data_IF_801946476045
#
_entry.id   IF_801946476045
#
_cell.length_a   1.000
_cell.length_b   1.000
_cell.length_c   1.000
_cell.angle_alpha   90.00
_cell.angle_beta   90.00
_cell.angle_gamma   90.00
#
_symmetry.space_group_name_H-M   'P 1'
#
loop_
_entity.id
_entity.type
_entity.pdbx_description
1 polymer ?
#
# COMPACT_ATOMS: atom_id res chain seq x y z
N UNK A 1 42.88 45.00 26.52
CA UNK A 1 41.58 45.37 25.97
C UNK A 1 41.11 44.54 24.89
N UNK A 2 41.99 44.08 24.17
CA UNK A 2 41.47 43.31 22.87
C UNK A 2 40.97 42.21 23.29
N UNK A 3 41.93 41.25 24.15
CA UNK A 3 41.05 39.70 24.82
C UNK A 3 39.83 39.89 25.52
N UNK A 4 39.30 41.24 26.03
CA UNK A 4 37.92 41.03 26.81
C UNK A 4 37.13 41.09 25.93
N UNK A 5 37.20 41.45 24.74
CA UNK A 5 36.37 41.89 23.86
C UNK A 5 36.13 40.35 22.93
N UNK A 6 37.35 39.22 23.15
CA UNK A 6 36.83 38.07 22.48
C UNK A 6 36.49 37.21 23.37
N UNK A 7 36.24 37.00 24.54
CA UNK A 7 34.98 36.50 25.37
C UNK A 7 33.92 36.88 25.55
N UNK A 8 33.58 38.04 25.66
CA UNK A 8 32.05 38.47 25.81
C UNK A 8 31.66 37.91 24.56
N UNK A 9 32.32 37.58 23.25
CA UNK A 9 31.84 37.43 22.01
C UNK A 9 31.35 36.13 21.60
N UNK A 10 31.97 35.02 22.04
CA UNK A 10 31.82 33.53 22.73
C UNK A 10 30.94 33.94 23.54
N UNK A 11 30.71 33.83 24.60
CA UNK A 11 29.75 33.69 25.97
C UNK A 11 28.23 33.91 25.43
N UNK A 12 28.00 34.97 24.33
CA UNK A 12 26.50 35.37 23.41
C UNK A 12 26.43 34.39 22.64
N UNK A 13 27.55 33.53 21.80
CA UNK A 13 27.09 33.12 20.90
C UNK A 13 26.59 31.57 21.43
N UNK A 14 27.13 30.84 22.45
CA UNK A 14 26.76 29.61 23.23
C UNK A 14 25.43 30.07 24.33
N UNK A 15 25.23 31.66 24.46
CA UNK A 15 23.95 31.36 25.00
C UNK A 15 22.73 31.75 24.50
N UNK A 16 23.16 31.94 23.13
CA UNK A 16 22.45 32.06 21.83
C UNK A 16 21.76 30.80 21.54
N UNK A 17 22.77 30.04 21.26
CA UNK A 17 22.90 28.25 20.89
C UNK A 17 21.75 27.39 21.99
N UNK A 18 22.50 27.99 23.63
CA UNK A 18 21.22 27.35 24.08
C UNK A 18 19.86 27.92 24.35
N UNK A 19 19.49 29.28 24.12
CA UNK A 19 18.37 29.92 23.86
C UNK A 19 17.32 28.88 23.03
N UNK A 20 18.29 28.75 21.88
CA UNK A 20 17.48 27.71 20.69
C UNK A 20 17.18 26.48 20.72
N UNK A 21 18.17 26.02 21.40
CA UNK A 21 17.95 24.49 22.17
C UNK A 21 16.71 24.91 22.79
N UNK A 22 16.50 25.39 23.88
CA UNK A 22 15.85 25.76 24.85
C UNK A 22 13.91 25.87 24.33
N UNK A 23 14.30 26.76 22.89
CA UNK A 23 12.85 27.08 22.56
C UNK A 23 12.58 26.01 21.96
N UNK A 24 13.41 25.11 21.16
CA UNK A 24 12.98 23.95 20.33
C UNK A 24 12.59 22.50 21.37
N UNK A 25 13.27 22.98 22.27
CA UNK A 25 12.46 21.99 23.46
C UNK A 25 10.75 21.95 23.93
N UNK A 26 11.27 23.38 24.08
CA UNK A 26 9.89 23.95 24.62
C UNK A 26 8.60 23.87 23.85
N UNK A 27 8.25 23.38 22.33
CA UNK A 27 7.41 22.65 21.42
C UNK A 27 7.32 21.84 22.15
N UNK A 28 7.51 20.38 22.65
CA UNK A 28 7.46 19.71 23.02
C UNK A 28 7.24 18.24 21.81
N UNK A 29 7.51 18.85 20.64
CA UNK A 29 7.19 17.65 19.28
C UNK A 29 8.53 16.90 19.33
N UNK A 30 8.08 15.83 20.18
CA UNK A 30 9.48 14.07 20.01
C UNK A 30 9.83 14.81 18.52
N UNK A 31 10.98 14.68 18.17
CA UNK A 31 10.95 14.45 16.59
C UNK A 31 10.73 13.00 15.91
N UNK A 32 10.11 11.74 16.94
CA UNK A 32 9.86 10.70 16.36
C UNK A 32 8.38 10.97 15.68
N UNK A 33 7.57 11.94 16.49
CA UNK A 33 6.61 12.25 16.08
C UNK A 33 6.12 13.11 14.79
N UNK A 34 6.71 14.01 14.58
CA UNK A 34 6.94 14.95 13.63
C UNK A 34 7.90 13.51 12.55
N UNK A 35 8.47 12.95 12.07
CA UNK A 35 8.79 11.81 11.76
C UNK A 35 7.73 11.06 11.02
N UNK A 36 7.04 10.98 12.07
CA UNK A 36 5.22 10.07 11.54
C UNK A 36 4.38 10.19 11.17
N UNK A 37 4.54 11.63 11.33
CA UNK A 37 3.41 12.63 10.32
C UNK A 37 4.06 12.94 9.08
N UNK A 38 5.18 13.05 8.59
CA UNK A 38 5.59 12.78 7.23
C UNK A 38 5.39 11.84 6.71
N UNK A 39 5.55 10.54 7.08
CA UNK A 39 5.23 9.60 6.36
C UNK A 39 3.67 9.47 6.39
N UNK A 40 2.60 10.06 7.06
CA UNK A 40 1.46 10.01 7.03
C UNK A 40 1.30 10.92 6.34
N UNK A 41 1.87 12.12 5.91
CA UNK A 41 1.29 13.01 4.69
C UNK A 41 1.99 12.56 3.77
N UNK A 42 3.08 11.73 3.41
CA UNK A 42 3.42 11.03 1.86
C UNK A 42 2.56 10.02 1.41
N UNK A 43 1.91 9.07 2.73
CA UNK A 43 1.12 8.43 2.21
C UNK A 43 0.00 8.80 1.66
N UNK A 44 -0.75 10.15 2.69
CA UNK A 44 -2.01 10.68 1.82
C UNK A 44 -1.27 11.34 0.37
N UNK A 45 -0.33 12.46 0.19
CA UNK A 45 0.02 12.39 -0.81
C UNK A 45 -0.28 11.15 -2.46
N UNK A 46 0.04 10.10 -1.78
CA UNK A 46 0.54 8.79 -2.74
C UNK A 46 -1.24 8.56 -2.63
N UNK A 47 -2.41 9.18 -2.01
CA UNK A 47 -3.70 8.49 -2.11
C UNK A 47 -4.01 9.55 -2.67
N UNK A 48 -3.88 11.15 -2.85
CA UNK A 48 -4.22 12.02 -3.74
C UNK A 48 -3.81 11.92 -5.40
N UNK A 49 -2.45 11.72 -5.23
CA UNK A 49 -1.86 11.41 -6.62
C UNK A 49 -3.03 10.33 -7.49
N UNK A 50 -3.04 9.26 -6.89
CA UNK A 50 -3.76 8.41 -6.93
C UNK A 50 -5.61 8.58 -7.18
N UNK A 51 -6.10 9.79 -6.71
CA UNK A 51 -7.38 10.06 -7.02
C UNK A 51 -7.15 11.50 -8.24
N UNK A 52 -6.60 11.83 -8.54
CA UNK A 52 -6.40 12.86 -9.24
C UNK A 52 -5.99 12.58 -10.54
N UNK A 53 -5.06 11.08 -10.66
CA UNK A 53 -4.24 10.41 -11.49
C UNK A 53 -5.18 9.04 -12.12
N UNK A 54 -5.94 9.07 -13.18
CA UNK A 54 -6.64 7.46 -13.35
C UNK A 54 -5.87 6.79 -13.43
N UNK A 55 -4.27 7.11 -13.95
CA UNK A 55 -3.88 5.75 -14.69
C UNK A 55 -2.65 5.05 -13.39
N UNK A 56 -2.72 6.02 -12.66
CA UNK A 56 -2.20 5.60 -11.28
C UNK A 56 -2.93 4.82 -10.58
N UNK A 57 -4.05 5.07 -10.20
CA UNK A 57 -4.93 4.32 -9.25
C UNK A 57 -5.49 3.72 -9.38
N UNK A 58 -5.99 3.53 -10.94
CA UNK A 58 -7.27 2.90 -11.48
C UNK A 58 -6.48 1.98 -13.25
N UNK A 59 -6.46 0.80 -13.22
CA UNK A 59 -6.48 0.41 -14.26
C UNK A 59 -7.40 0.15 -15.08
N UNK A 60 -8.02 0.80 -16.36
CA UNK A 60 -9.76 0.48 -16.98
C UNK A 60 -8.75 -0.68 -17.38
N UNK A 61 -9.89 -1.81 -17.05
CA UNK A 61 -10.49 -2.49 -18.33
C UNK A 61 -11.19 -2.48 -18.75
N UNK A 62 -11.58 -2.74 -20.23
CA UNK A 62 -12.69 -2.22 -20.95
C UNK A 62 -14.30 -2.12 -20.25
N UNK A 63 -14.16 -3.13 -19.00
CA UNK A 63 -16.20 -2.71 -18.75
C UNK A 63 -15.69 -2.13 -17.27
N UNK A 64 -14.50 -2.45 -16.19
CA UNK A 64 -14.54 -2.12 -15.24
C UNK A 64 -12.98 -1.62 -14.52
N UNK A 65 -12.78 -1.29 -13.34
CA UNK A 65 -11.92 -0.82 -13.23
C UNK A 65 -11.12 -1.26 -11.78
N UNK A 66 -10.03 -1.91 -12.24
CA UNK A 66 -9.31 -2.54 -11.10
C UNK A 66 -8.42 -1.75 -10.48
N UNK A 67 -8.04 -1.61 -9.05
CA UNK A 67 -7.39 -0.96 -8.13
C UNK A 67 -6.85 -1.62 -7.51
N UNK A 68 -5.18 -1.11 -7.04
CA UNK A 68 -4.35 -1.90 -6.36
C UNK A 68 -4.03 -1.00 -4.78
N UNK A 69 -5.21 0.11 -4.64
CA UNK A 69 -5.03 0.91 -3.49
C UNK A 69 -5.08 0.19 -2.17
N UNK A 70 -6.17 -1.01 -2.31
CA UNK A 70 -5.67 -1.62 -0.92
C UNK A 70 -4.64 -2.48 -0.42
N UNK A 71 -3.82 -2.55 -1.70
CA UNK A 71 -2.29 -2.95 -1.44
C UNK A 71 -1.35 -1.95 -0.66
N UNK A 72 -1.86 -0.59 -1.31
CA UNK A 72 -0.68 0.36 -0.56
C UNK A 72 -1.15 0.70 0.96
N UNK A 73 -2.77 0.78 1.00
CA UNK A 73 -3.08 0.60 2.29
C UNK A 73 -2.45 -0.20 3.13
N UNK A 74 -2.28 -1.84 2.92
CA UNK A 74 -1.64 -2.43 3.51
C UNK A 74 -0.37 -2.42 4.29
N UNK A 75 0.56 -1.82 3.25
CA UNK A 75 2.19 -0.98 3.25
C UNK A 75 2.05 -0.23 3.77
N UNK A 76 1.61 0.91 4.09
CA UNK A 76 1.02 2.08 5.16
C UNK A 76 1.07 1.03 6.92
N UNK A 77 -0.24 -0.09 6.52
CA UNK A 77 -0.01 -0.34 7.87
C UNK A 77 1.11 -1.49 8.44
N UNK A 78 1.65 -1.91 7.39
CA UNK A 78 3.20 -2.68 7.76
C UNK A 78 3.81 -1.36 8.56
N UNK A 79 4.24 -0.63 7.65
CA UNK A 79 5.33 0.46 8.08
C UNK A 79 4.75 1.48 9.28
N UNK A 80 3.51 1.50 9.69
CA UNK A 80 3.22 2.45 10.98
C UNK A 80 2.61 1.97 11.60
N UNK A 81 1.87 0.78 11.18
CA UNK A 81 1.22 0.09 12.43
C UNK A 81 -0.08 0.63 12.06
N UNK A 82 -0.69 0.33 13.46
CA UNK A 82 -2.27 0.47 13.39
C UNK A 82 -3.21 2.07 13.16
N UNK A 83 -1.95 2.90 13.27
CA UNK A 83 -2.18 4.37 13.22
C UNK A 83 -1.75 4.52 11.62
N UNK A 84 -1.04 3.95 11.07
CA UNK A 84 -1.21 3.98 9.22
C UNK A 84 -2.16 3.43 8.93
N UNK A 85 -3.12 2.46 9.40
CA UNK A 85 -4.20 1.95 8.74
C UNK A 85 -5.60 2.55 9.05
N UNK A 86 -5.30 3.23 9.76
CA UNK A 86 -6.65 4.55 10.13
C UNK A 86 -6.47 5.34 9.21
N UNK A 87 -5.25 5.95 9.18
CA UNK A 87 -5.09 7.34 8.45
C UNK A 87 -5.40 6.77 7.10
N UNK A 88 -4.88 6.03 6.49
CA UNK A 88 -5.04 5.77 5.11
C UNK A 88 -6.32 5.25 4.84
N UNK A 89 -6.86 4.57 5.26
CA UNK A 89 -8.09 4.17 5.08
C UNK A 89 -9.33 5.39 4.96
N UNK A 90 -8.92 6.77 5.60
CA UNK A 90 -9.44 7.47 5.20
C UNK A 90 -9.12 8.31 4.22
N UNK A 91 -7.32 8.64 3.85
CA UNK A 91 -7.25 8.78 2.77
C UNK A 91 -7.50 7.80 1.41
N UNK A 92 -7.42 7.17 1.37
CA UNK A 92 -8.53 6.76 0.37
C UNK A 92 -9.59 6.43 0.27
N UNK A 93 -10.72 6.61 1.09
CA UNK A 93 -11.73 7.54 1.11
C UNK A 93 -11.91 8.53 0.54
N UNK A 94 -11.16 9.30 0.85
CA UNK A 94 -10.96 11.09 0.29
C UNK A 94 -10.52 10.81 -1.03
N UNK A 95 -9.53 10.06 -1.44
CA UNK A 95 -9.00 9.56 -3.18
C UNK A 95 -9.80 9.26 -3.38
N UNK A 96 -10.87 8.09 -3.63
CA UNK A 96 -11.61 7.63 -4.11
C UNK A 96 -13.19 8.67 -4.31
N UNK A 97 -13.76 9.18 -3.83
CA UNK A 97 -14.28 10.39 -4.00
C UNK A 97 -14.14 11.63 -5.02
N UNK A 98 -12.75 11.61 -4.42
CA UNK A 98 -12.08 12.78 -5.38
C UNK A 98 -12.40 12.18 -6.70
N UNK A 99 -11.66 10.66 -6.66
CA UNK A 99 -11.66 10.29 -8.22
C UNK A 99 -12.98 9.69 -9.17
N UNK A 100 -14.00 9.72 -8.12
CA UNK A 100 -15.39 9.52 -8.60
C UNK A 100 -16.27 10.94 -9.21
N UNK A 101 -15.95 11.86 -8.06
CA UNK A 101 -16.20 13.09 -8.86
C UNK A 101 -15.53 13.90 -10.25
N UNK A 102 -14.25 13.45 -10.23
CA UNK A 102 -13.30 13.58 -11.52
C UNK A 102 -13.67 12.85 -13.12
N UNK A 103 -13.74 11.41 -12.82
CA UNK A 103 -14.93 10.29 -13.43
C UNK A 103 -15.91 10.64 -13.82
N UNK A 104 -17.21 11.18 -12.77
CA UNK A 104 -18.38 10.90 -12.96
C UNK A 104 -19.25 9.86 -12.73
N UNK A 105 -17.78 9.10 -11.83
CA UNK A 105 -18.51 7.19 -11.28
C UNK A 105 -19.77 7.39 -10.59
N UNK A 106 -21.09 7.17 -10.47
CA UNK A 106 -22.61 7.68 -10.38
C UNK A 106 -22.48 6.86 -8.43
N UNK A 107 -21.99 6.14 -8.58
CA UNK A 107 -22.38 4.74 -7.06
C UNK A 107 -21.23 5.88 -6.63
N UNK A 108 -20.02 6.52 -6.72
CA UNK A 108 -19.13 6.95 -5.40
C UNK A 108 -19.15 8.02 -4.95
N UNK A 109 -19.88 8.75 -6.17
CA UNK A 109 -20.33 10.27 -5.60
C UNK A 109 -20.89 10.42 -4.37
N UNK A 110 -21.40 9.27 -3.73
CA UNK A 110 -21.92 9.51 -2.13
C UNK A 110 -20.58 9.11 -1.53
N UNK A 111 -20.49 10.05 -0.56
CA UNK A 111 -19.38 9.79 0.80
C UNK A 111 -19.35 8.62 1.41
N UNK A 112 -20.93 8.53 1.89
CA UNK A 112 -20.72 7.29 2.48
C UNK A 112 -20.69 6.15 1.75
N UNK A 113 -20.95 5.79 0.69
CA UNK A 113 -20.51 4.67 -0.28
C UNK A 113 -18.85 4.55 -0.84
N UNK A 114 -18.18 5.66 -0.52
CA UNK A 114 -16.95 5.84 -0.63
C UNK A 114 -15.67 6.19 0.29
N UNK A 115 -16.46 6.98 1.32
CA UNK A 115 -15.75 7.14 2.49
C UNK A 115 -15.70 6.45 3.73
N UNK A 116 -16.97 5.86 3.88
CA UNK A 116 -17.59 5.21 5.06
C UNK A 116 -16.83 4.28 4.91
N UNK A 117 -17.13 3.58 3.97
CA UNK A 117 -16.48 1.66 3.23
C UNK A 117 -15.09 1.43 3.06
N UNK A 118 -14.26 2.56 3.01
CA UNK A 118 -12.88 3.06 2.73
C UNK A 118 -12.09 2.96 4.33
N UNK A 119 -13.36 3.58 4.94
CA UNK A 119 -12.95 3.59 6.87
C UNK A 119 -12.73 2.22 7.54
N UNK A 120 -13.93 1.75 7.45
CA UNK A 120 -14.12 0.31 7.66
C UNK A 120 -13.34 -0.57 7.40
N UNK A 121 -12.65 -0.29 5.72
CA UNK A 121 -11.37 -1.01 5.58
C UNK A 121 -10.59 -0.85 6.80
N UNK A 122 -10.03 0.63 6.74
CA UNK A 122 -9.05 0.35 7.09
C UNK A 122 -8.54 0.35 8.84
N UNK A 123 -10.49 0.46 9.52
CA UNK A 123 -10.29 -0.55 11.02
C UNK A 123 -10.21 -1.94 10.96
N UNK A 124 -10.80 -2.84 9.58
CA UNK A 124 -10.80 -4.02 9.33
C UNK A 124 -9.57 -4.98 9.42
N UNK A 125 -8.29 -3.91 8.07
CA UNK A 125 -7.01 -3.98 8.81
C UNK A 125 -5.96 -3.90 9.40
N UNK A 126 -6.57 -3.15 10.44
CA UNK A 126 -5.94 -2.71 11.87
C UNK A 126 -5.94 -3.71 12.61
N UNK A 127 -7.70 -4.41 12.38
CA UNK A 127 -7.75 -5.49 13.26
C UNK A 127 -7.26 -6.84 12.88
N UNK A 128 -6.91 -7.17 11.68
CA UNK A 128 -6.59 -8.56 10.84
C UNK A 128 -4.90 -7.84 11.15
N UNK A 129 -4.25 -6.76 11.09
CA UNK A 129 -2.71 -6.69 11.44
C UNK A 129 -2.44 -7.36 13.07
N UNK A 130 -3.08 -6.51 13.78
CA UNK A 130 -3.44 -7.19 15.26
C UNK A 130 -3.36 -8.90 15.50
N UNK A 131 -4.50 -9.65 14.70
CA UNK A 131 -5.04 -10.62 14.72
C UNK A 131 -3.20 -11.43 14.13
N UNK A 132 -2.88 -11.04 13.45
CA UNK A 132 -1.65 -12.20 12.95
C UNK A 132 -0.33 -12.22 13.36
N UNK A 133 -0.04 -10.95 14.93
CA UNK A 133 1.02 -10.30 15.52
C UNK A 133 1.76 -10.67 14.75
N UNK A 134 1.41 -9.48 13.69
CA UNK A 134 2.58 -8.61 12.45
C UNK A 134 3.68 -7.85 13.30
N UNK A 135 3.39 -7.89 14.43
CA UNK A 135 4.23 -6.39 15.29
C UNK A 135 5.33 -7.27 15.48
N UNK A 136 5.91 -8.62 15.40
CA UNK A 136 6.59 -9.39 15.85
C UNK A 136 7.80 -9.55 14.94
N UNK A 137 6.91 -10.22 13.79
CA UNK A 137 7.77 -11.08 12.75
C UNK A 137 6.72 -11.10 11.71
N UNK A 138 7.14 -10.24 10.66
CA UNK A 138 6.22 -10.04 9.40
C UNK A 138 6.88 -11.07 7.87
N UNK A 139 6.08 -12.49 8.13
CA UNK A 139 6.61 -13.45 7.19
C UNK A 139 5.38 -12.90 5.70
N UNK A 140 6.42 -13.57 4.60
CA UNK A 140 5.99 -12.44 3.74
C UNK A 140 4.40 -13.57 3.41
N UNK A 141 4.09 -14.44 4.11
CA UNK A 141 2.79 -15.52 3.57
C UNK A 141 1.69 -14.41 4.84
N UNK A 142 2.12 -14.06 5.47
CA UNK A 142 1.55 -13.05 6.66
C UNK A 142 0.83 -11.49 5.67
N UNK A 143 1.88 -11.40 4.77
CA UNK A 143 1.36 -9.82 4.11
C UNK A 143 0.60 -10.37 2.81
N UNK A 144 0.59 -11.43 2.68
CA UNK A 144 0.29 -11.69 1.49
C UNK A 144 -1.36 -11.91 2.00
N UNK A 145 -1.47 -12.60 3.06
CA UNK A 145 -3.42 -13.02 3.57
C UNK A 145 -3.55 -11.54 3.94
N UNK A 146 -2.64 -10.46 4.02
CA UNK A 146 -3.37 -9.43 4.84
C UNK A 146 -3.98 -8.24 3.45
N UNK A 147 -2.64 -8.48 2.58
CA UNK A 147 -3.31 -7.83 1.06
C UNK A 147 -4.51 -8.61 0.54
N UNK A 148 -4.98 -9.77 0.71
CA UNK A 148 -5.89 -10.18 -0.33
C UNK A 148 -6.84 -10.26 0.54
N UNK A 149 -6.82 -9.94 1.73
CA UNK A 149 -7.99 -9.99 3.25
C UNK A 149 -8.54 -8.54 2.82
N UNK A 150 -7.20 -7.27 2.29
CA UNK A 150 -7.87 -5.98 2.23
C UNK A 150 -8.65 -5.99 1.21
N UNK A 151 -7.98 -6.45 -0.08
CA UNK A 151 -8.87 -6.53 -1.64
C UNK A 151 -10.34 -6.84 -1.34
N UNK A 152 -10.46 -8.28 -0.83
CA UNK A 152 -11.24 -8.65 -0.72
C UNK A 152 -12.54 -7.91 -0.15
N UNK A 153 -12.31 -7.73 1.50
CA UNK A 153 -12.80 -6.78 2.51
C UNK A 153 -13.61 -5.28 1.65
N UNK A 154 -12.37 -5.10 0.99
CA UNK A 154 -12.30 -3.19 -0.06
C UNK A 154 -13.84 -3.52 -0.90
N UNK A 155 -13.90 -4.67 -1.83
CA UNK A 155 -15.25 -5.10 -2.71
C UNK A 155 -16.36 -5.41 -1.56
N UNK A 156 -16.19 -6.35 -0.55
CA UNK A 156 -17.50 -6.85 0.06
C UNK A 156 -17.95 -5.01 1.24
N UNK A 157 -16.99 -4.49 1.66
CA UNK A 157 -17.70 -3.03 2.40
C UNK A 157 -18.57 -2.27 1.08
N UNK A 158 -17.29 -1.92 -0.02
CA UNK A 158 -18.42 -1.22 -0.95
C UNK A 158 -20.22 -1.59 -1.40
N UNK A 159 -20.19 -3.07 -1.53
CA UNK A 159 -21.52 -3.45 -1.94
C UNK A 159 -22.47 -3.79 -0.44
N UNK A 160 -21.69 -3.98 0.79
CA UNK A 160 -22.58 -3.75 1.70
C UNK A 160 -23.13 -2.24 1.81
N UNK A 161 -22.36 -1.18 2.10
CA UNK A 161 -22.82 -0.16 2.13
C UNK A 161 -23.67 0.73 0.83
N UNK A 162 -23.34 0.10 -0.46
CA UNK A 162 -24.05 0.46 -1.08
C UNK A 162 -25.74 0.05 -1.16
N UNK A 163 -25.69 -1.52 -0.52
CA UNK A 163 -27.18 -2.17 -0.31
C UNK A 163 -27.25 -1.53 0.57
N UNK A 164 -26.93 -0.77 1.57
CA UNK A 164 -27.46 0.01 2.77
C UNK A 164 -28.38 1.36 2.32
N UNK A 165 -27.09 1.87 1.27
CA UNK A 165 -27.67 2.86 0.47
C UNK A 165 -28.91 2.76 -0.13
N UNK A 166 -28.81 1.66 -0.85
CA UNK A 166 -29.96 1.90 -2.02
C UNK A 166 -31.11 1.29 -1.39
N UNK A 167 -30.96 0.88 0.11
CA UNK A 167 -32.49 0.59 0.52
C UNK A 167 -33.26 2.09 1.68
N UNK A 168 -32.37 3.03 1.76
CA UNK A 168 -32.78 4.39 2.00
C UNK A 168 -32.87 5.35 1.25
N UNK A 169 -32.24 5.28 0.24
CA UNK A 169 -32.38 6.40 -1.12
C UNK A 169 -31.71 5.56 -2.38
N UNK A 170 -32.65 5.23 -3.24
CA UNK A 170 -32.19 4.66 -4.46
C UNK A 170 -31.30 5.66 -5.45
N UNK A 171 -30.67 4.79 -5.89
CA UNK A 171 -29.20 5.66 -6.73
C UNK A 171 -29.80 5.65 -8.29
N UNK A 172 -30.69 6.09 -8.73
CA UNK A 172 -31.06 5.92 -9.72
C UNK A 172 -29.79 6.08 -10.66
N UNK A 173 -29.56 4.91 -12.15
CA UNK A 173 -28.38 4.55 -12.91
C UNK A 173 -27.04 4.02 -12.23
N UNK A 174 -27.40 2.99 -11.44
CA UNK A 174 -26.70 2.12 -10.82
C UNK A 174 -26.70 1.02 -10.59
N UNK A 175 -26.36 -0.12 -11.11
CA UNK A 175 -26.89 -1.69 -11.71
C UNK A 175 -27.13 -2.56 -10.41
N UNK A 176 -28.25 -3.17 -10.70
CA UNK A 176 -28.32 -3.76 -8.94
C UNK A 176 -27.06 -4.36 -8.87
N UNK A 177 -27.06 -4.81 -7.34
CA UNK A 177 -25.59 -5.44 -6.84
C UNK A 177 -25.37 -7.14 -7.28
N UNK A 178 -26.66 -7.66 -7.66
CA UNK A 178 -26.59 -9.06 -8.46
C UNK A 178 -26.47 -8.65 -10.01
N UNK A 179 -26.26 -7.65 -10.73
CA UNK A 179 -25.88 -7.93 -11.88
C UNK A 179 -24.43 -6.86 -11.85
N UNK A 180 -24.17 -6.10 -10.81
CA UNK A 180 -22.70 -5.84 -10.75
C UNK A 180 -21.92 -6.76 -10.42
N UNK A 181 -22.71 -7.98 -9.37
CA UNK A 181 -21.45 -9.42 -9.74
C UNK A 181 -21.52 -9.90 -10.54
N UNK A 182 -22.15 -10.13 -11.26
CA UNK A 182 -22.12 -11.10 -12.05
C UNK A 182 -21.40 -10.17 -13.81
N UNK A 183 -21.80 -8.70 -13.57
CA UNK A 183 -20.34 -7.93 -14.79
C UNK A 183 -19.15 -7.69 -14.10
N UNK A 184 -18.82 -8.56 -13.09
CA UNK A 184 -17.53 -8.36 -12.61
C UNK A 184 -16.66 -8.59 -12.08
N UNK A 185 -16.92 -10.54 -12.90
CA UNK A 185 -16.22 -11.26 -12.47
C UNK A 185 -14.37 -11.26 -12.27
N UNK A 186 -14.21 -10.50 -13.83
CA UNK A 186 -12.40 -10.36 -13.95
C UNK A 186 -12.31 -9.62 -12.52
N UNK A 187 -13.10 -8.24 -12.03
CA UNK A 187 -12.53 -7.67 -10.53
C UNK A 187 -12.43 -8.63 -9.37
N UNK A 188 -13.64 -9.55 -9.54
CA UNK A 188 -13.42 -10.13 -8.23
C UNK A 188 -12.27 -10.90 -8.23
N UNK A 189 -11.73 -11.59 -9.27
CA UNK A 189 -10.33 -12.18 -9.81
C UNK A 189 -9.29 -11.64 -9.35
N UNK A 190 -8.94 -10.86 -10.48
CA UNK A 190 -7.67 -9.74 -10.55
C UNK A 190 -7.65 -8.97 -9.99
N UNK A 191 -8.19 -7.92 -9.17
CA UNK A 191 -7.87 -7.92 -7.18
C UNK A 191 -7.68 -8.80 -6.48
N UNK A 192 -7.53 -9.70 -5.89
CA UNK A 192 -6.77 -10.43 -5.12
C UNK A 192 -5.72 -11.13 -5.88
N UNK A 193 -5.83 -11.62 -7.07
CA UNK A 193 -4.01 -12.35 -7.99
C UNK A 193 -3.03 -10.74 -7.98
N UNK A 194 -3.82 -9.53 -8.26
CA UNK A 194 -2.75 -8.51 -7.99
C UNK A 194 -2.48 -8.06 -6.75
N UNK A 195 -3.17 -8.35 -5.82
CA UNK A 195 -2.50 -7.87 -4.81
C UNK A 195 -1.59 -9.35 -3.99
N UNK A 196 -1.74 -10.69 -4.69
CA UNK A 196 -0.90 -11.01 -4.49
C UNK A 196 0.55 -10.97 -5.03
N UNK A 197 0.39 -10.69 -6.50
CA UNK A 197 1.61 -10.02 -7.08
C UNK A 197 2.39 -8.86 -6.53
N UNK A 198 1.56 -7.92 -6.02
CA UNK A 198 2.09 -7.13 -5.83
C UNK A 198 3.06 -6.91 -3.94
N UNK A 199 1.90 -7.93 -3.75
CA UNK A 199 2.71 -8.51 -1.52
C UNK A 199 4.45 -8.86 -2.55
N UNK A 200 4.07 -9.95 -3.04
CA UNK A 200 5.52 -10.62 -3.38
C UNK A 200 6.75 -9.32 -3.60
N UNK A 201 6.19 -8.29 -4.88
CA UNK A 201 7.11 -7.56 -5.35
C UNK A 201 7.33 -6.88 -4.00
N UNK A 202 6.77 -5.97 -3.34
CA UNK A 202 6.62 -5.29 -2.46
C UNK A 202 7.34 -5.33 -1.71
N UNK A 203 6.98 -6.69 -0.97
CA UNK A 203 7.96 -7.24 0.47
C UNK A 203 9.06 -6.73 0.96
N UNK A 204 10.22 -6.86 -0.07
CA UNK A 204 11.16 -6.64 -0.06
C UNK A 204 11.59 -5.28 0.42
N UNK A 205 11.08 -4.36 0.02
CA UNK A 205 10.97 -2.76 0.22
C UNK A 205 10.55 -2.58 1.28
N UNK A 206 9.14 -3.00 1.64
CA UNK A 206 8.05 -2.67 3.04
C UNK A 206 9.00 -3.02 4.29
N UNK A 207 9.37 -4.70 3.55
CA UNK A 207 10.67 -4.95 5.15
C UNK A 207 11.48 -4.14 5.32
N UNK A 208 12.37 -3.59 4.30
CA UNK A 208 13.71 -2.49 4.41
C UNK A 208 13.13 -1.15 5.32
N UNK A 209 12.23 -0.59 4.55
CA UNK A 209 11.43 0.54 5.42
C UNK A 209 11.34 0.66 6.81
N UNK A 210 10.11 -0.43 7.38
CA UNK A 210 10.04 -0.88 8.23
C UNK A 210 10.99 -1.56 9.57
N UNK A 211 12.16 -1.81 8.93
CA UNK A 211 13.76 -2.06 9.58
C UNK A 211 14.06 -0.75 9.79
N UNK A 212 14.19 0.04 9.26
CA UNK A 212 15.03 1.24 9.43
C UNK A 212 14.05 2.54 10.00
N UNK A 213 12.44 2.22 10.03
CA UNK A 213 11.78 3.19 10.83
C UNK A 213 11.64 2.72 12.18
N UNK A 214 11.57 1.21 12.52
CA UNK A 214 12.02 0.59 13.77
C UNK A 214 13.10 0.55 14.38
N UNK A 215 14.00 0.69 14.02
CA UNK A 215 15.32 0.98 14.24
C UNK A 215 15.69 2.45 14.85
N UNK A 216 15.11 3.19 14.11
CA UNK A 216 14.64 5.01 14.62
C UNK A 216 13.96 5.27 15.32
N UNK A 217 12.84 4.32 15.48
CA UNK A 217 12.25 4.47 17.02
C UNK A 217 12.69 4.03 17.98
N UNK A 218 13.59 2.74 18.21
CA UNK A 218 14.26 2.42 19.36
C UNK A 218 15.19 3.57 19.75
N UNK A 219 16.28 4.10 18.67
CA UNK A 219 17.22 5.21 19.19
C UNK A 219 16.19 6.26 20.13
N UNK A 220 14.78 6.71 19.12
CA UNK A 220 14.82 8.37 19.81
C UNK A 220 13.72 7.71 21.22
N UNK A 221 13.44 6.45 21.16
CA UNK A 221 12.60 6.31 22.90
C UNK A 221 13.76 6.32 23.95
N UNK A 222 14.28 4.95 23.03
CA UNK A 222 15.77 4.86 24.28
C UNK A 222 16.68 5.61 25.00
N UNK A 223 16.69 7.11 23.50
CA UNK A 223 17.09 8.58 24.34
C UNK A 223 16.51 9.19 24.90
N UNK A 224 15.19 8.77 24.85
CA UNK A 224 14.18 9.64 25.98
C UNK A 224 14.16 9.01 27.29
N UNK A 225 14.18 7.93 27.28
CA UNK A 225 14.16 7.32 28.48
C UNK A 225 15.32 7.15 29.43
N UNK A 226 16.56 7.11 28.57
CA UNK A 226 17.78 7.75 29.26
C UNK A 226 18.10 9.27 29.67
N UNK A 227 17.24 9.85 29.07
CA UNK A 227 17.39 11.32 29.58
C UNK A 227 16.40 11.58 30.91
N UNK A 228 15.24 11.13 30.66
CA UNK A 228 14.32 10.47 32.13
C UNK A 228 14.55 10.58 32.84
N UNK A 229 15.59 9.33 32.72
CA UNK A 229 16.05 8.94 34.34
C UNK A 229 16.97 9.35 34.54
N UNK A 230 17.98 10.06 33.90
CA UNK A 230 19.27 11.21 34.60
C UNK A 230 18.63 12.18 34.75
N UNK A 231 16.95 12.96 34.86
CA UNK A 231 16.23 14.07 35.23
C UNK A 231 15.86 13.84 36.71
N UNK A 232 15.03 12.38 36.55
CA UNK A 232 14.91 11.73 37.87
C UNK A 232 16.40 11.52 38.96
N UNK A 233 17.04 11.36 38.90
CA UNK A 233 18.55 11.26 39.50
C UNK A 233 18.89 12.30 39.60
N UNK A 234 18.81 13.21 38.98
CA UNK A 234 19.13 14.82 39.63
C UNK A 234 18.25 15.47 40.48
N UNK A 235 17.03 15.44 40.53
CA UNK A 235 16.29 15.93 41.34
C UNK A 235 16.23 15.33 42.67
N UNK A 236 16.11 13.72 42.82
CA UNK A 236 16.48 12.98 43.82
C UNK A 236 18.20 13.43 44.99
N UNK A 237 18.81 13.56 44.01
CA UNK A 237 20.32 14.08 44.39
C UNK A 237 20.24 15.68 45.47
N UNK A 238 19.31 17.00 44.28
CA UNK A 238 19.29 17.95 44.98
C UNK A 238 18.72 17.81 46.01
N UNK A 239 16.93 16.98 46.39
CA UNK A 239 16.38 17.10 47.55
C UNK A 239 17.28 16.38 48.16
N UNK A 240 18.07 15.07 48.38
CA UNK A 240 19.21 14.76 49.87
C UNK A 240 19.94 15.74 50.32
N UNK A 241 20.40 16.61 49.42
CA UNK A 241 20.95 18.11 49.51
C UNK A 241 20.49 18.77 50.80
N UNK A 242 19.22 19.04 50.54
CA UNK A 242 18.39 20.10 51.18
C UNK A 242 17.88 19.26 52.55
N UNK A 243 17.44 18.45 52.55
CA UNK A 243 17.59 17.23 53.50
C UNK A 243 18.63 17.17 54.84
N UNK A 244 20.18 17.42 54.26
CA UNK A 244 21.11 16.83 54.93
C UNK A 244 21.78 18.22 55.22
N UNK A 245 21.03 19.50 55.08
CA UNK A 245 21.09 21.21 55.51
C UNK A 245 20.18 21.44 56.86
N UNK A 246 18.81 20.73 57.00
CA UNK A 246 18.40 20.97 58.16
C UNK A 246 18.10 19.67 59.35
N UNK A 247 18.75 18.98 59.06
CA UNK A 247 19.69 18.17 60.15
C UNK A 247 20.78 18.41 60.85
N UNK A 248 21.08 19.53 62.09
CA UNK A 248 22.84 19.56 61.92
C UNK A 248 23.82 18.96 62.53
N UNK A 249 23.70 17.56 61.87
CA UNK A 249 24.82 16.36 61.89
C UNK A 249 26.12 17.00 61.15
N UNK A 250 27.38 17.51 61.88
CA UNK A 250 28.52 17.70 61.19
C UNK A 250 28.72 16.84 60.03
N UNK A 251 28.78 17.30 58.89
CA UNK A 251 29.23 16.80 57.27
C UNK A 251 30.62 15.84 57.22
N UNK A 252 30.61 14.89 57.19
CA UNK A 252 31.80 14.18 57.12
C UNK A 252 32.62 14.95 56.13
N UNK A 253 33.89 15.74 56.46
CA UNK A 253 35.05 16.05 55.49
C UNK A 253 35.46 15.55 54.91
N UNK A 254 35.15 14.65 53.65
CA UNK A 254 35.87 13.63 52.92
C UNK A 254 36.28 14.97 52.18
N UNK A 255 37.65 15.07 51.62
CA UNK A 255 37.65 16.42 50.55
C UNK A 255 37.45 16.21 49.64
N UNK A 256 37.09 16.94 48.37
CA UNK A 256 36.50 17.25 47.30
C UNK A 256 37.55 16.13 46.12
N UNK A 257 38.38 15.87 46.81
CA UNK A 257 39.42 14.98 45.60
C UNK A 257 38.95 13.22 45.46
N UNK A 258 38.43 13.17 47.11
CA UNK A 258 37.65 12.01 47.39
C UNK A 258 36.52 11.45 46.68
N UNK A 259 35.74 12.56 47.32
CA UNK A 259 34.07 12.48 46.74
C UNK A 259 34.46 12.75 44.76
N UNK A 260 35.55 13.49 43.59
CA UNK A 260 35.68 12.90 42.45
C UNK A 260 36.43 11.86 42.63
N UNK A 261 37.09 11.10 43.36
CA UNK A 261 37.73 9.66 42.89
C UNK A 261 36.74 8.58 42.58
N UNK A 262 35.46 8.68 44.08
CA UNK A 262 34.27 7.71 43.98
C UNK A 262 33.59 8.14 43.08
N UNK A 263 33.35 9.23 42.35
CA UNK A 263 32.70 9.26 41.10
C UNK A 263 33.15 8.81 40.25
N UNK A 264 34.12 9.16 40.13
CA UNK A 264 34.97 8.46 38.89
C UNK A 264 35.42 7.03 38.84
N UNK A 265 35.58 6.55 39.94
CA UNK A 265 35.48 4.72 40.12
C UNK A 265 34.12 4.36 39.51
N UNK A 266 33.05 5.21 40.39
CA UNK A 266 31.55 4.38 39.81
C UNK A 266 31.25 4.56 38.26
N UNK A 267 32.28 5.79 37.79
CA UNK A 267 31.47 5.99 36.23
C UNK A 267 32.41 4.98 35.21
N UNK A 268 33.57 4.20 35.76
CA UNK A 268 34.18 3.02 35.17
C UNK A 268 33.70 1.93 35.82
N UNK A 269 32.55 1.41 36.74
CA UNK A 269 32.08 -0.15 36.94
C UNK A 269 31.22 0.33 36.20
N UNK A 270 30.30 1.25 36.42
CA UNK A 270 29.09 0.81 34.90
C UNK A 270 29.71 0.92 33.44
N UNK A 271 30.43 1.52 33.25
CA UNK A 271 30.73 0.90 32.06
C UNK A 271 31.58 -0.08 31.55
N UNK A 272 31.91 -1.08 32.14
CA UNK A 272 32.43 -1.94 32.53
C UNK A 272 31.49 -3.02 32.63
N UNK A 273 30.57 -2.98 33.61
CA UNK A 273 29.34 -4.09 33.22
C UNK A 273 28.41 -3.41 32.19
N UNK A 274 28.43 -2.26 31.38
CA UNK A 274 27.72 -2.35 30.24
C UNK A 274 28.38 -3.08 29.26
N UNK A 275 29.85 -3.22 28.96
CA UNK A 275 30.62 -3.73 28.07
C UNK A 275 30.48 -5.24 28.36
N UNK A 276 30.24 -6.11 29.56
CA UNK A 276 29.47 -7.39 30.31
C UNK A 276 28.56 -8.05 29.87
N UNK A 277 27.35 -6.94 29.59
CA UNK A 277 26.19 -6.98 29.19
C UNK A 277 26.24 -7.49 27.71
N UNK A 278 26.86 -6.45 27.25
CA UNK A 278 27.10 -6.48 25.54
C UNK A 278 27.77 -8.06 25.25
N UNK A 279 28.79 -8.09 25.57
CA UNK A 279 29.44 -9.26 25.63
C UNK A 279 28.50 -11.08 25.60
N UNK A 280 27.83 -10.99 26.97
CA UNK A 280 27.27 -12.04 27.09
C UNK A 280 25.86 -12.03 26.05
N UNK A 281 24.99 -10.74 25.31
CA UNK A 281 24.11 -10.69 24.46
C UNK A 281 24.41 -10.98 23.30
N UNK A 282 25.92 -11.06 22.75
CA UNK A 282 26.53 -11.39 21.68
C UNK A 282 26.92 -13.01 21.67
N UNK A 283 26.98 -13.30 22.90
CA UNK A 283 27.30 -14.89 23.10
C UNK A 283 25.85 -15.68 22.54
N UNK A 284 25.13 -15.12 22.84
CA UNK A 284 23.51 -15.51 22.54
C UNK A 284 22.81 -15.26 21.17
N UNK A 285 23.58 -14.74 20.46
CA UNK A 285 23.37 -14.23 19.13
C UNK A 285 24.45 -14.99 18.08
N UNK A 286 25.09 -16.26 18.59
CA UNK A 286 26.28 -16.79 17.66
C UNK A 286 25.07 -18.16 16.66
N UNK A 287 25.26 -18.21 15.79
CA UNK A 287 24.58 -18.58 14.79
C UNK A 287 24.16 -20.79 15.06
N UNK A 288 23.13 -21.12 15.10
CA UNK A 288 22.70 -22.54 15.60
C UNK A 288 22.90 -22.99 13.94
N UNK A 289 23.90 -23.08 13.20
CA UNK A 289 24.28 -23.68 12.06
C UNK A 289 25.40 -25.09 12.45
N UNK A 290 24.54 -26.12 12.07
CA UNK A 290 25.05 -27.65 12.02
C UNK A 290 23.92 -28.58 12.34
N UNK A 291 23.67 -29.58 11.67
CA UNK A 291 22.95 -30.62 11.17
C UNK A 291 21.51 -30.68 10.78
N UNK A 292 21.01 -30.69 9.68
CA UNK A 292 20.57 -31.63 8.97
C UNK A 292 20.78 -31.87 8.12
N UNK A 293 22.04 -32.82 7.82
CA UNK A 293 22.39 -33.73 7.10
C UNK A 293 22.40 -35.01 6.94
N UNK A 294 21.85 -36.56 6.40
CA UNK A 294 22.08 -37.62 6.48
C UNK A 294 21.51 -37.99 7.47
N UNK A 295 19.80 -39.39 6.57
CA UNK A 295 19.19 -39.95 6.80
C UNK A 295 17.95 -39.99 6.20
N UNK A 296 17.29 -40.63 5.62
CA UNK A 296 17.48 -41.96 4.69
C UNK A 296 17.25 -42.24 3.34
N UNK A 297 17.67 -42.96 3.01
CA UNK A 297 17.33 -43.54 1.46
C UNK A 297 17.96 -44.77 1.55
N UNK A 298 17.14 -45.93 2.01
CA UNK A 298 17.14 -47.33 1.87
C UNK A 298 16.03 -47.92 2.16
N UNK A 299 15.70 -48.60 1.64
CA UNK A 299 14.78 -50.11 1.68
C UNK A 299 13.28 -50.30 0.76
N UNK A 300 13.68 -50.57 -0.51
CA UNK A 300 13.64 -51.92 -0.69
C UNK A 300 12.71 -52.96 -0.23
N UNK A 301 11.83 -53.05 -1.62
CA UNK A 301 10.98 -54.41 -1.82
C UNK A 301 10.55 -55.15 -1.19
N UNK A 302 8.78 -55.50 -1.50
CA UNK A 302 8.10 -56.91 -1.53
C UNK A 302 6.80 -56.80 -1.02
N UNK A 303 6.42 -57.51 -2.19
CA UNK A 303 4.75 -58.40 -1.45
C UNK A 303 3.75 -57.11 -3.03
N UNK A 304 3.19 -57.80 -3.76
CA UNK A 304 2.95 -59.01 -4.28
C UNK A 304 1.53 -59.37 -3.50
N UNK A 305 0.21 -59.33 -4.21
CA UNK A 305 -1.05 -60.09 -4.44
C UNK A 305 -2.03 -58.94 -5.41
N UNK A 306 -2.30 -59.08 -6.56
CA UNK A 306 -3.26 -60.13 -6.94
C UNK A 306 -4.62 -59.88 -6.50
N UNK A 307 -5.56 -59.31 -7.23
CA UNK A 307 -7.29 -59.92 -7.80
C UNK A 307 -7.61 -59.04 -8.11
N UNK A 308 -8.33 -58.59 -9.51
CA UNK A 308 -8.86 -59.51 -10.02
C UNK A 308 -10.21 -58.31 -10.50
N UNK A 309 -10.75 -58.30 -11.46
CA UNK A 309 -12.19 -58.06 -11.57
C UNK A 309 -11.96 -56.48 -13.14
N UNK A 310 -11.91 -56.61 -14.05
CA UNK A 310 -13.08 -56.84 -15.44
C UNK A 310 -14.20 -55.33 -15.09
N UNK A 311 -14.38 -54.46 -16.08
CA UNK A 311 -15.19 -54.11 -16.99
C UNK A 311 -14.39 -53.06 -18.32
N UNK A 312 -14.49 -53.41 -19.60
CA UNK A 312 -14.67 -52.87 -20.35
C UNK A 312 -16.24 -52.20 -20.79
N UNK A 313 -16.67 -51.14 -20.62
CA UNK A 313 -17.60 -50.54 -21.53
C UNK A 313 -16.96 -48.89 -22.07
N UNK A 314 -16.84 -49.26 -23.79
CA UNK A 314 -16.75 -48.13 -24.45
C UNK A 314 -18.27 -47.82 -25.07
N UNK A 315 -18.74 -46.19 -24.60
CA UNK A 315 -19.91 -46.10 -25.05
C UNK A 315 -19.63 -44.79 -26.36
N UNK A 316 -19.63 -45.07 -27.65
CA UNK A 316 -20.09 -43.84 -28.66
C UNK A 316 -21.08 -42.96 -28.29
N UNK A 317 -20.88 -41.84 -28.75
CA UNK A 317 -21.86 -40.72 -28.42
C UNK A 317 -22.79 -40.56 -29.65
N UNK A 318 -24.03 -40.78 -29.88
CA UNK A 318 -25.46 -40.77 -30.96
C UNK A 318 -25.53 -39.17 -31.39
N UNK A 319 -25.41 -39.85 -32.95
CA UNK A 319 -25.48 -38.37 -34.01
C UNK A 319 -26.84 -37.91 -33.41
N UNK A 320 -26.69 -36.49 -33.24
CA UNK A 320 -28.17 -35.70 -33.63
C UNK A 320 -28.62 -35.35 -35.14
N UNK A 321 -29.18 -35.48 -35.36
CA UNK A 321 -30.09 -35.40 -36.31
C UNK A 321 -30.92 -34.02 -36.49
N UNK A 322 -30.65 -33.11 -37.35
CA UNK A 322 -30.90 -31.61 -37.95
C UNK A 322 -32.78 -32.06 -38.06
N UNK A 323 -33.75 -31.54 -37.78
CA UNK A 323 -35.19 -31.96 -37.73
C UNK A 323 -35.67 -29.97 -38.10
N UNK A 324 -36.28 -30.04 -38.88
CA UNK A 324 -36.95 -28.53 -39.12
C UNK A 324 -38.18 -28.50 -38.99
N UNK A 325 -38.48 -27.19 -38.17
CA UNK A 325 -39.11 -26.53 -37.88
C UNK A 325 -39.68 -25.28 -38.64
N UNK A 326 -40.61 -24.64 -39.63
CA UNK A 326 -40.30 -23.57 -40.36
C UNK A 326 -42.20 -23.08 -39.28
N UNK A 327 -41.95 -22.06 -39.03
CA UNK A 327 -43.17 -21.21 -39.29
C UNK A 327 -43.69 -19.98 -40.33
N UNK A 328 -44.88 -20.69 -40.79
CA UNK A 328 -45.86 -19.81 -41.74
C UNK A 328 -46.76 -18.75 -41.01
N UNK A 329 -45.87 -17.29 -41.18
CA UNK A 329 -47.08 -16.31 -41.20
C UNK A 329 -46.98 -15.02 -41.88
N UNK A 330 -47.98 -15.00 -43.02
CA UNK A 330 -47.90 -13.73 -43.80
C UNK A 330 -48.73 -12.67 -43.00
N UNK A 331 -48.59 -11.34 -43.01
CA UNK A 331 -49.88 -10.55 -43.12
C UNK A 331 -49.20 -9.46 -44.21
N UNK A 332 -50.78 -9.29 -45.21
CA UNK A 332 -50.60 -8.68 -46.28
C UNK A 332 -50.49 -6.87 -45.63
N UNK A 333 -50.40 -5.88 -45.74
CA UNK A 333 -50.71 -4.67 -45.98
C UNK A 333 -50.04 -4.03 -46.80
N UNK A 334 -50.44 -3.18 -47.73
CA UNK A 334 -50.04 -1.83 -48.67
C UNK A 334 -50.30 -0.69 -47.73
N UNK A 335 -49.10 0.36 -48.43
CA UNK A 335 -49.14 1.80 -47.93
C UNK A 335 -48.36 1.89 -46.48
N UNK A 336 -47.33 2.51 -46.71
CA UNK A 336 -46.52 3.93 -46.29
C UNK A 336 -45.00 3.98 -47.31
N UNK A 337 -45.23 4.34 -48.48
CA UNK A 337 -44.05 5.19 -49.08
C UNK A 337 -43.76 6.64 -48.36
N UNK A 338 -42.60 6.57 -47.69
CA UNK A 338 -41.93 8.30 -47.57
C UNK A 338 -41.21 8.30 -46.40
N UNK A 339 -39.81 8.00 -46.39
CA UNK A 339 -38.47 8.21 -45.71
C UNK A 339 -37.03 7.35 -46.52
N UNK A 340 -36.89 7.36 -47.51
CA UNK A 340 -35.31 7.32 -47.55
C UNK A 340 -34.12 8.33 -47.13
N UNK A 341 -33.53 7.68 -46.89
CA UNK A 341 -31.93 8.42 -46.59
C UNK A 341 -31.68 8.96 -45.00
N UNK A 342 -31.63 7.93 -43.68
CA UNK A 342 -30.59 8.02 -42.92
C UNK A 342 -30.00 6.82 -42.67
N UNK A 343 -28.84 6.76 -42.87
CA UNK A 343 -27.83 5.85 -42.64
C UNK A 343 -27.61 5.98 -41.29
N UNK A 344 -27.80 4.57 -40.45
CA UNK A 344 -27.91 4.78 -39.27
C UNK A 344 -26.75 4.79 -39.04
N UNK A 345 -26.34 5.72 -37.76
CA UNK A 345 -24.68 5.94 -37.63
C UNK A 345 -23.99 4.11 -37.00
N UNK A 346 -24.53 3.23 -36.33
CA UNK A 346 -23.76 2.20 -36.65
C UNK A 346 -23.46 1.26 -38.05
N UNK A 347 -23.86 1.06 -38.97
CA UNK A 347 -23.28 1.41 -40.29
C UNK A 347 -21.99 2.37 -40.65
N UNK A 348 -22.14 3.42 -40.15
CA UNK A 348 -21.03 4.23 -40.31
C UNK A 348 -19.64 4.36 -39.57
N UNK A 349 -20.23 3.49 -38.16
CA UNK A 349 -18.81 3.22 -37.67
C UNK A 349 -18.17 2.07 -37.90
N UNK A 350 -18.73 1.09 -38.79
CA UNK A 350 -18.56 -0.44 -39.12
C UNK A 350 -17.54 -0.04 -40.10
N UNK A 351 -17.98 0.61 -41.02
CA UNK A 351 -17.20 1.24 -42.20
C UNK A 351 -15.99 2.00 -41.77
N UNK A 352 -15.92 2.61 -41.26
CA UNK A 352 -14.95 3.80 -40.45
C UNK A 352 -13.53 2.39 -40.22
N UNK A 353 -14.39 1.49 -39.15
CA UNK A 353 -13.45 0.31 -38.76
C UNK A 353 -13.11 -0.56 -39.51
N UNK A 354 -13.50 -0.39 -40.87
CA UNK A 354 -12.91 -1.58 -41.81
C UNK A 354 -11.64 -0.65 -42.75
N UNK A 355 -11.89 0.50 -42.79
CA UNK A 355 -10.70 1.13 -43.29
C UNK A 355 -9.72 1.58 -42.32
N UNK A 356 -9.81 1.63 -40.97
CA UNK A 356 -8.79 1.52 -39.98
C UNK A 356 -8.01 0.60 -40.05
N UNK A 357 -8.74 -0.60 -39.94
CA UNK A 357 -8.21 -1.89 -40.55
C UNK A 357 -6.93 -2.27 -41.78
N UNK A 358 -7.24 -1.61 -42.89
CA UNK A 358 -6.94 -1.74 -44.02
C UNK A 358 -5.54 -0.79 -43.79
N UNK A 359 -5.52 0.30 -42.91
CA UNK A 359 -4.46 1.22 -42.82
C UNK A 359 -3.38 0.64 -42.02
N UNK A 360 -3.75 -0.14 -41.02
CA UNK A 360 -2.54 -0.54 -40.07
C UNK A 360 -1.92 -2.11 -40.77
N UNK A 361 -2.85 -2.64 -41.77
CA UNK A 361 -2.43 -3.81 -42.52
C UNK A 361 -0.69 -3.23 -43.49
N UNK A 362 -1.48 -1.93 -44.18
CA UNK A 362 -0.61 -1.50 -45.41
C UNK A 362 0.78 -0.72 -44.37
N UNK A 363 0.31 0.21 -43.33
CA UNK A 363 1.78 0.11 -42.47
C UNK A 363 2.20 -0.92 -41.51
N UNK A 364 1.76 -1.97 -41.50
CA UNK A 364 2.73 -3.05 -41.31
C UNK A 364 3.66 -3.72 -41.82
N UNK A 365 2.94 -3.38 -43.20
CA UNK A 365 3.82 -4.77 -44.53
C UNK A 365 5.15 -3.66 -44.95
N UNK A 366 4.70 -2.03 -44.99
CA UNK A 366 6.12 -1.41 -45.13
C UNK A 366 7.28 -1.56 -44.33
N UNK A 367 6.91 -1.43 -42.66
CA UNK A 367 8.21 -1.44 -41.90
C UNK A 367 8.98 -2.33 -41.68
N UNK A 368 8.46 -3.75 -42.27
CA UNK A 368 8.85 -5.13 -42.04
C UNK A 368 10.38 -5.01 -43.28
N UNK A 369 10.22 -4.40 -44.53
CA UNK A 369 11.25 -4.56 -45.25
C UNK A 369 12.25 -4.01 -45.11
N UNK A 370 12.03 -2.57 -44.44
CA UNK A 370 13.69 -1.13 -44.11
C UNK A 370 14.18 -1.91 -43.32
N UNK A 371 14.14 -2.38 -42.29
CA UNK A 371 15.44 -2.86 -40.75
C UNK A 371 14.73 -3.95 -40.19
N UNK A 372 15.82 -4.72 -39.82
CA UNK A 372 16.38 -6.34 -39.63
C UNK A 372 15.46 -6.44 -38.28
N UNK A 373 15.06 -7.69 -38.02
CA UNK A 373 14.51 -8.21 -36.72
C UNK A 373 14.75 -7.44 -35.19
N UNK A 374 15.79 -7.42 -35.02
CA UNK A 374 16.09 -6.94 -33.63
C UNK A 374 16.57 -5.62 -33.02
N UNK A 375 16.35 -4.62 -33.91
CA UNK A 375 16.13 -3.43 -33.14
C UNK A 375 15.13 -2.67 -33.72
N UNK A 376 13.89 -3.33 -33.54
CA UNK A 376 12.62 -2.72 -34.41
C UNK A 376 11.48 -2.78 -32.92
N UNK A 377 12.07 -3.38 -31.85
CA UNK A 377 11.09 -3.78 -30.50
C UNK A 377 11.56 -1.74 -29.64
N UNK A 378 12.33 -1.55 -30.19
CA UNK A 378 13.00 -0.50 -28.24
C UNK A 378 12.46 1.13 -29.24
N UNK A 379 12.69 1.13 -30.33
CA UNK A 379 11.97 2.60 -30.51
C UNK A 379 10.71 2.58 -31.19
N UNK A 380 10.05 1.52 -31.28
CA UNK A 380 8.28 1.46 -31.83
C UNK A 380 7.63 1.47 -30.44
N UNK A 381 8.17 1.23 -29.54
CA UNK A 381 6.85 1.59 -28.26
C UNK A 381 7.27 3.00 -27.50
N UNK A 382 8.01 3.77 -27.90
CA UNK A 382 8.21 5.37 -27.01
C UNK A 382 7.61 6.28 -28.31
N UNK A 383 7.83 5.63 -30.05
CA UNK A 383 7.12 6.50 -30.62
C UNK A 383 5.62 6.05 -30.50
N UNK A 384 5.11 5.13 -30.78
CA UNK A 384 3.76 4.79 -30.54
C UNK A 384 2.69 5.16 -29.74
N UNK A 385 3.62 5.40 -28.39
CA UNK A 385 2.87 6.11 -26.86
C UNK A 385 2.89 7.14 -27.31
N UNK A 386 4.08 8.17 -28.10
CA UNK A 386 4.04 9.25 -28.05
C UNK A 386 3.12 9.92 -28.86
N UNK A 387 3.12 9.38 -29.98
CA UNK A 387 2.13 9.00 -31.31
C UNK A 387 0.26 8.92 -30.75
N UNK A 388 0.17 7.64 -29.78
CA UNK A 388 -1.13 7.85 -29.49
C UNK A 388 -1.48 9.24 -28.40
N UNK A 389 -0.46 9.52 -27.43
CA UNK A 389 -0.76 10.71 -26.36
C UNK A 389 -1.22 11.78 -27.21
N UNK A 390 0.02 11.96 -28.18
CA UNK A 390 -0.56 13.16 -28.94
C UNK A 390 -1.79 13.50 -29.85
N UNK A 391 -2.45 12.07 -30.41
CA UNK A 391 -3.76 12.35 -30.96
C UNK A 391 -4.69 12.04 -29.97
N UNK A 392 -4.54 11.82 -28.85
CA UNK A 392 -5.52 12.00 -27.61
C UNK A 392 -5.79 13.19 -26.90
N UNK A 393 -4.09 13.79 -26.46
CA UNK A 393 -4.84 15.40 -26.49
C UNK A 393 -4.85 16.11 -27.50
N UNK A 394 -4.99 15.79 -29.03
CA UNK A 394 -5.42 16.68 -30.36
C UNK A 394 -6.97 16.63 -30.29
N UNK A 395 -7.55 14.86 -29.78
CA UNK A 395 -8.71 14.98 -30.00
C UNK A 395 -10.07 15.75 -28.63
N UNK A 396 -8.74 15.75 -27.82
CA UNK A 396 -9.83 16.68 -26.06
C UNK A 396 -9.43 17.84 -26.75
N UNK A 397 -8.47 18.47 -27.29
CA UNK A 397 -8.42 19.78 -27.57
C UNK A 397 -9.85 20.39 -28.21
N UNK A 398 -10.09 19.38 -29.32
CA UNK A 398 -11.39 19.67 -29.91
C UNK A 398 -12.73 19.48 -29.22
N UNK A 399 -12.44 18.40 -28.28
CA UNK A 399 -13.87 17.89 -27.89
C UNK A 399 -14.00 19.78 -26.57
N UNK A 400 -13.45 20.40 -26.37
CA UNK A 400 -13.57 21.94 -25.40
C UNK A 400 -13.84 23.02 -26.04
N UNK A 401 -13.45 22.67 -27.42
CA UNK A 401 -14.33 24.02 -28.38
C UNK A 401 -15.44 23.52 -28.63
N UNK A 402 -16.01 22.51 -28.42
CA UNK A 402 -17.63 22.39 -28.85
C UNK A 402 -18.31 22.89 -27.05
N UNK A 403 -17.82 22.93 -25.96
CA UNK A 403 -18.00 23.44 -24.77
C UNK A 403 -18.32 24.62 -24.08
N UNK A 404 -17.58 25.42 -25.44
CA UNK A 404 -17.98 27.26 -25.19
C UNK A 404 -18.54 27.48 -26.06
#
# INVERSE_FOLDING_TARGET
MAQELGIKTQDNAEIRKRKKHKRASKLGLNSFTIQRLVFIATYFALFLISGFTIYFGYIPLATTTLTYLPVILVVATVHLGVVGALCSGLFFGISSFIAAMLVGAIAYQMPDISILSRVLLGVAVAGIYKALKADRKMALWKFMVMSVSATILNIAFVLTIRYIHNSIAEIKGTLPIIEWIITHPVTLIAEPLMAILFSILLYHLVMYLRKKYLHKKELIYGAQEAKSEVVTMSNQNEELLTTQSETGVPAPTKSKKELKQIAKQAAKDAKAERKAKKAKQKQQEAPVEANVGDELNASVSNEVNADENDQVVTKKPPKLTKKLLKPNVKPKNKHVKLLTKHKTPLQLLLKNHKKLNQVYVNCGKQNVKKNGFKNVLNVNLTSSLWAMMRLYFEKNRRLNKFVT
#
